data_IF_638958861825
#
_entry.id   IF_638958861825
#
_cell.length_a   1.000
_cell.length_b   1.000
_cell.length_c   1.000
_cell.angle_alpha   90.00
_cell.angle_beta   90.00
_cell.angle_gamma   90.00
#
_symmetry.space_group_name_H-M   'P 1'
#
loop_
_entity.id
_entity.type
_entity.pdbx_description
1 polymer ?
#
# COMPACT_ATOMS: atom_id res chain seq x y z
N UNK A 1 18.19 -4.63 -34.76
CA UNK A 1 17.21 -6.12 -34.09
C UNK A 1 16.00 -5.31 -33.31
N UNK A 2 14.83 -5.76 -33.92
CA UNK A 2 13.61 -5.37 -33.77
C UNK A 2 13.37 -5.28 -32.14
N UNK A 3 12.78 -4.48 -31.35
CA UNK A 3 12.40 -4.10 -29.82
C UNK A 3 11.26 -4.91 -29.75
N UNK A 4 11.59 -6.15 -28.52
CA UNK A 4 11.01 -6.83 -28.15
C UNK A 4 9.57 -6.37 -27.75
N UNK A 5 8.25 -6.33 -28.27
CA UNK A 5 7.03 -6.09 -28.10
C UNK A 5 6.92 -6.29 -26.37
N UNK A 6 6.84 -6.19 -25.70
CA UNK A 6 6.14 -6.07 -24.51
C UNK A 6 4.27 -6.05 -23.94
N UNK A 7 3.80 -6.46 -23.46
CA UNK A 7 2.63 -6.84 -23.48
C UNK A 7 2.22 -4.92 -22.80
N UNK A 8 1.19 -4.16 -23.14
CA UNK A 8 0.67 -2.71 -22.82
C UNK A 8 0.26 -2.66 -21.25
N UNK A 9 1.20 -3.67 -20.48
CA UNK A 9 1.26 -3.69 -18.63
C UNK A 9 1.18 -2.09 -18.29
N UNK A 10 2.11 -1.42 -19.03
CA UNK A 10 1.86 -0.11 -18.52
C UNK A 10 1.09 1.14 -18.56
N UNK A 11 0.57 0.55 -19.62
CA UNK A 11 -0.99 1.61 -19.94
C UNK A 11 -1.67 1.36 -18.66
N UNK A 12 -2.16 -0.01 -18.66
CA UNK A 12 -2.83 -0.53 -17.56
C UNK A 12 -3.00 -0.41 -16.04
N UNK A 13 -1.89 -0.54 -15.45
CA UNK A 13 -1.26 -0.08 -14.31
C UNK A 13 -1.11 1.45 -14.35
N UNK A 14 -0.59 2.28 -15.08
CA UNK A 14 -0.92 3.55 -15.13
C UNK A 14 -2.08 4.08 -15.04
N UNK A 15 -3.38 3.70 -15.57
CA UNK A 15 -4.54 4.30 -15.13
C UNK A 15 -5.01 3.60 -14.10
N UNK A 16 -4.95 2.64 -13.66
CA UNK A 16 -5.19 1.74 -12.23
C UNK A 16 -4.46 2.91 -11.12
N UNK A 17 -3.12 3.59 -11.00
CA UNK A 17 -2.66 3.97 -10.06
C UNK A 17 -3.17 5.43 -10.09
N UNK A 18 -3.41 6.06 -11.28
CA UNK A 18 -4.30 7.25 -11.50
C UNK A 18 -6.22 7.33 -11.25
N UNK A 19 -6.27 6.42 -11.29
CA UNK A 19 -7.54 5.72 -11.03
C UNK A 19 -7.82 5.83 -9.30
N UNK A 20 -7.02 5.08 -8.78
CA UNK A 20 -6.85 4.73 -7.61
C UNK A 20 -6.77 5.98 -6.25
N UNK A 21 -5.36 6.96 -7.19
CA UNK A 21 -5.23 8.28 -6.46
C UNK A 21 -6.58 9.09 -6.22
N UNK A 22 -7.55 9.23 -7.87
CA UNK A 22 -8.41 9.64 -7.63
C UNK A 22 -8.99 9.75 -6.70
N UNK A 23 -9.21 8.40 -6.82
CA UNK A 23 -10.76 7.70 -5.86
C UNK A 23 -10.15 8.14 -4.29
N UNK A 24 -9.07 7.63 -4.00
CA UNK A 24 -8.41 8.81 -2.46
C UNK A 24 -8.76 10.20 -2.48
N UNK A 25 -8.45 10.48 -3.61
CA UNK A 25 -8.66 12.12 -3.45
C UNK A 25 -10.38 12.38 -3.62
N UNK A 26 -11.17 11.85 -4.10
CA UNK A 26 -12.84 11.89 -4.09
C UNK A 26 -12.80 11.63 -2.46
N UNK A 27 -12.60 10.62 -2.01
CA UNK A 27 -12.83 10.04 -0.50
C UNK A 27 -12.57 11.02 0.41
N UNK A 28 -11.07 11.61 0.43
CA UNK A 28 -10.75 12.81 1.43
C UNK A 28 -11.47 13.99 1.33
N UNK A 29 -12.06 14.05 0.10
CA UNK A 29 -12.29 15.47 -0.01
C UNK A 29 -14.08 15.40 0.12
N UNK A 30 -14.81 14.37 -0.01
CA UNK A 30 -16.51 13.71 0.42
C UNK A 30 -16.23 13.82 2.44
N UNK A 31 -15.25 12.71 2.71
CA UNK A 31 -14.90 12.97 4.22
C UNK A 31 -15.10 14.74 4.77
N UNK A 32 -14.16 15.26 4.39
CA UNK A 32 -14.08 16.59 4.97
C UNK A 32 -15.51 17.26 4.78
N UNK A 33 -16.21 17.26 3.50
CA UNK A 33 -17.43 17.62 2.88
C UNK A 33 -18.87 17.18 4.32
N UNK A 34 -18.90 16.06 4.29
CA UNK A 34 -19.38 15.17 5.48
C UNK A 34 -18.95 15.43 6.70
N UNK A 35 -17.84 15.67 7.17
CA UNK A 35 -17.24 15.46 8.62
C UNK A 35 -16.58 16.31 8.43
N UNK A 36 -16.91 18.09 8.61
CA UNK A 36 -16.31 18.80 8.75
C UNK A 36 -15.28 18.77 10.15
N UNK A 37 -15.57 18.16 11.43
CA UNK A 37 -15.30 17.72 12.49
C UNK A 37 -13.93 17.04 12.54
N UNK A 38 -13.37 16.17 11.18
CA UNK A 38 -12.65 16.21 11.10
C UNK A 38 -10.95 17.01 11.01
N UNK A 39 -11.18 18.28 10.81
CA UNK A 39 -10.21 19.40 10.55
C UNK A 39 -10.33 19.54 11.77
N UNK A 40 -10.92 19.71 12.86
CA UNK A 40 -10.96 19.95 14.35
C UNK A 40 -10.04 18.88 15.00
N UNK A 41 -9.64 17.58 14.21
CA UNK A 41 -8.30 16.75 15.16
C UNK A 41 -7.09 16.98 15.30
N UNK A 42 -6.53 17.20 16.43
CA UNK A 42 -4.98 17.38 16.57
C UNK A 42 -3.95 16.73 15.04
N UNK A 43 -4.97 15.62 14.95
CA UNK A 43 -4.22 14.76 13.75
C UNK A 43 -4.12 15.34 12.27
N UNK A 44 -5.23 16.21 11.85
CA UNK A 44 -6.17 16.78 10.73
C UNK A 44 -4.62 17.44 9.96
N UNK A 45 -4.31 18.25 10.80
CA UNK A 45 -3.33 19.31 10.19
C UNK A 45 -2.05 18.32 9.32
N UNK A 46 -1.51 16.98 10.24
CA UNK A 46 -0.26 16.49 10.23
C UNK A 46 -1.08 15.23 8.87
N UNK A 47 -1.74 14.41 8.79
CA UNK A 47 -1.82 13.98 7.86
C UNK A 47 -2.58 14.23 6.55
N UNK A 48 -3.12 15.44 6.06
CA UNK A 48 -3.59 16.52 4.72
C UNK A 48 -2.23 16.67 4.31
N UNK A 49 -1.14 17.45 4.65
CA UNK A 49 -0.52 17.39 3.78
C UNK A 49 1.07 16.50 3.32
N UNK A 50 0.91 15.16 4.06
CA UNK A 50 0.91 13.37 3.97
C UNK A 50 0.72 13.38 2.20
N UNK A 51 -0.77 13.34 2.89
CA UNK A 51 -1.77 12.89 1.50
C UNK A 51 -1.44 13.70 0.17
N UNK A 52 -1.65 14.83 0.11
CA UNK A 52 -1.31 15.55 -1.03
C UNK A 52 -0.02 15.30 -1.03
N UNK A 53 1.13 15.27 -0.68
CA UNK A 53 2.52 14.88 -0.93
C UNK A 53 2.28 13.36 -1.48
N UNK A 54 1.96 12.06 -0.81
CA UNK A 54 1.52 10.81 -1.53
C UNK A 54 0.94 10.94 -2.92
N UNK A 55 -0.08 11.61 -2.90
CA UNK A 55 -1.21 11.84 -4.21
C UNK A 55 -0.32 12.16 -5.57
N UNK A 56 0.52 13.34 -5.23
CA UNK A 56 1.21 13.68 -6.08
C UNK A 56 2.34 13.09 -6.67
N UNK A 57 3.45 12.54 -6.11
CA UNK A 57 4.52 11.87 -5.86
C UNK A 57 3.71 10.27 -6.82
N UNK A 58 2.77 9.76 -6.31
CA UNK A 58 2.10 8.34 -6.91
C UNK A 58 1.72 9.20 -8.61
N UNK A 59 1.30 10.26 -8.61
CA UNK A 59 0.91 10.70 -10.04
C UNK A 59 2.05 11.06 -10.40
N UNK A 60 3.21 11.45 -10.05
CA UNK A 60 4.21 11.75 -10.75
C UNK A 60 5.03 10.80 -11.11
N UNK A 61 5.02 9.22 -10.27
CA UNK A 61 6.10 8.29 -10.65
C UNK A 61 5.24 7.48 -11.56
N UNK A 62 3.28 7.40 -11.51
CA UNK A 62 2.61 7.08 -12.40
C UNK A 62 2.72 6.91 -14.12
N UNK A 63 3.03 8.54 -14.27
CA UNK A 63 3.35 9.38 -15.78
C UNK A 63 4.94 8.97 -16.02
N UNK A 64 6.03 8.88 -15.11
CA UNK A 64 7.08 9.13 -14.99
C UNK A 64 7.68 7.74 -15.71
N UNK A 65 7.30 6.61 -14.37
CA UNK A 65 8.26 5.65 -14.05
C UNK A 65 7.27 4.22 -14.54
N UNK A 66 6.22 4.43 -15.09
CA UNK A 66 5.65 3.32 -15.34
C UNK A 66 6.19 2.73 -17.10
N UNK A 67 6.76 3.26 -17.57
CA UNK A 67 7.18 2.82 -18.65
C UNK A 67 8.29 1.95 -18.76
N UNK A 68 7.68 1.01 -19.63
CA UNK A 68 8.42 -0.28 -19.78
C UNK A 68 10.03 -0.04 -20.91
N UNK A 69 11.02 0.43 -20.63
CA UNK A 69 11.89 1.12 -21.97
C UNK A 69 12.83 -0.28 -21.85
N UNK A 70 13.00 -1.33 -21.19
CA UNK A 70 13.62 -2.50 -21.06
C UNK A 70 13.18 -3.85 -20.21
N UNK A 71 13.75 -5.16 -20.65
CA UNK A 71 13.29 -6.12 -19.78
C UNK A 71 12.97 -6.39 -18.23
N UNK A 72 14.05 -5.19 -18.03
CA UNK A 72 13.97 -5.13 -16.14
C UNK A 72 12.82 -4.54 -16.05
N UNK A 73 12.50 -2.86 -16.41
CA UNK A 73 11.70 -2.40 -16.39
C UNK A 73 10.27 -3.35 -15.96
N UNK A 74 10.17 -3.78 -17.32
CA UNK A 74 8.89 -4.84 -17.11
C UNK A 74 8.64 -5.63 -16.04
N UNK A 75 9.99 -6.73 -15.65
CA UNK A 75 10.10 -7.48 -14.43
C UNK A 75 10.02 -6.59 -13.44
N UNK A 76 10.17 -5.68 -13.00
CA UNK A 76 9.89 -4.76 -11.95
C UNK A 76 8.18 -4.19 -11.95
N UNK A 77 8.04 -3.74 -12.37
CA UNK A 77 6.22 -3.43 -13.24
C UNK A 77 5.04 -4.50 -12.72
N UNK A 78 5.84 -5.59 -13.68
CA UNK A 78 4.77 -6.89 -13.41
C UNK A 78 4.68 -7.36 -11.96
N UNK A 79 6.13 -7.50 -11.40
CA UNK A 79 6.21 -8.26 -10.11
C UNK A 79 5.84 -7.25 -9.61
N UNK A 80 6.25 -5.60 -8.84
CA UNK A 80 5.67 -4.95 -8.38
C UNK A 80 4.05 -4.88 -8.10
N UNK A 81 3.25 -5.06 -9.43
CA UNK A 81 1.63 -5.49 -9.38
C UNK A 81 1.11 -6.44 -8.42
N UNK A 82 1.37 -7.55 -8.98
CA UNK A 82 1.38 -8.91 -8.45
C UNK A 82 1.53 -8.92 -6.88
N UNK A 83 2.54 -8.35 -6.44
CA UNK A 83 3.07 -8.23 -5.07
C UNK A 83 1.99 -7.56 -4.16
N UNK A 84 2.22 -6.17 -5.07
CA UNK A 84 1.18 -4.93 -4.08
C UNK A 84 -0.06 -5.43 -4.17
N UNK A 85 -1.18 -6.32 -5.17
CA UNK A 85 -2.08 -6.86 -4.89
C UNK A 85 -2.78 -7.66 -3.68
N UNK A 86 -1.47 -8.42 -3.65
CA UNK A 86 -1.51 -9.55 -2.34
C UNK A 86 -1.18 -8.66 -1.28
N UNK A 87 -0.16 -8.02 -1.31
CA UNK A 87 0.20 -7.21 0.02
C UNK A 87 -1.03 -6.45 0.74
N UNK A 88 -1.84 -5.95 -0.75
CA UNK A 88 -2.84 -4.76 -0.13
C UNK A 88 -4.06 -5.76 0.04
N UNK A 89 -4.41 -6.49 -0.13
CA UNK A 89 -5.46 -7.53 0.67
C UNK A 89 -4.66 -7.91 1.32
N UNK A 90 -4.13 -8.58 2.00
CA UNK A 90 -3.14 -8.85 3.61
C UNK A 90 -3.38 -7.61 4.44
N UNK A 91 -3.17 -6.55 4.07
CA UNK A 91 -3.54 -5.19 4.71
C UNK A 91 -5.18 -4.97 5.27
N UNK A 92 -5.85 -5.36 4.00
CA UNK A 92 -7.51 -5.22 4.10
C UNK A 92 -7.75 -6.64 4.97
N UNK A 93 -7.11 -7.46 4.85
CA UNK A 93 -7.23 -8.51 5.78
C UNK A 93 -7.56 -8.43 7.58
N UNK A 94 -6.14 -7.82 7.59
CA UNK A 94 -5.96 -7.17 8.96
C UNK A 94 -6.43 -5.88 9.18
N UNK A 95 -7.06 -4.91 8.36
CA UNK A 95 -7.98 -4.13 9.38
C UNK A 95 -9.09 -4.32 9.40
N UNK A 96 -9.87 -4.87 8.50
CA UNK A 96 -11.30 -5.71 8.71
C UNK A 96 -10.52 -6.81 9.95
N UNK A 97 -10.01 -7.85 9.71
CA UNK A 97 -10.51 -8.46 11.64
C UNK A 97 -10.09 -7.97 12.51
N UNK A 98 -9.07 -7.12 12.33
CA UNK A 98 -8.50 -6.05 14.00
C UNK A 98 -9.84 -5.34 14.04
N UNK A 99 -10.54 -4.66 13.60
CA UNK A 99 -11.62 -3.73 13.62
C UNK A 99 -12.94 -4.07 13.72
N UNK A 100 -13.36 -4.91 12.82
CA UNK A 100 -14.83 -5.79 12.52
C UNK A 100 -14.96 -7.03 13.25
N UNK A 101 -14.25 -8.12 13.21
CA UNK A 101 -14.18 -9.21 13.02
C UNK A 101 -14.11 -9.26 15.17
N UNK A 102 -13.35 -9.06 15.49
CA UNK A 102 -12.83 -9.12 17.03
C UNK A 102 -11.76 -8.34 17.11
N UNK A 103 -11.85 -7.23 17.70
CA UNK A 103 -10.35 -6.33 18.86
C UNK A 103 -9.55 -7.09 18.96
N UNK A 104 -7.94 -7.14 18.47
CA UNK A 104 -7.01 -7.97 18.69
C UNK A 104 -6.86 -8.98 18.41
N UNK A 105 -8.21 -9.88 17.25
CA UNK A 105 -7.95 -11.42 16.62
C UNK A 105 -6.35 -11.88 16.36
N UNK A 106 -6.28 -12.85 16.58
CA UNK A 106 -4.97 -13.63 15.94
C UNK A 106 -5.13 -13.53 14.50
N UNK A 107 -5.99 -13.46 13.59
CA UNK A 107 -6.17 -13.27 12.48
C UNK A 107 -5.51 -12.08 11.67
N UNK A 108 -5.86 -11.14 12.38
CA UNK A 108 -5.17 -9.92 12.32
C UNK A 108 -4.10 -9.30 12.17
N UNK A 109 -3.28 -10.56 13.35
CA UNK A 109 -1.72 -10.56 13.75
C UNK A 109 -0.96 -11.42 12.82
N UNK A 110 -1.58 -12.44 12.36
CA UNK A 110 -0.94 -13.30 11.25
C UNK A 110 -1.04 -12.53 10.33
N UNK A 111 -2.17 -11.91 9.60
CA UNK A 111 -2.15 -10.86 8.71
C UNK A 111 -1.29 -9.72 8.65
N UNK A 112 -1.35 -8.84 9.57
CA UNK A 112 -0.12 -7.69 10.02
C UNK A 112 1.51 -8.42 9.47
N UNK A 113 1.74 -9.64 10.42
CA UNK A 113 2.93 -10.31 10.05
C UNK A 113 3.78 -10.82 8.96
N UNK A 114 2.00 -11.17 7.79
CA UNK A 114 2.59 -11.67 6.17
C UNK A 114 2.67 -10.40 5.56
N UNK A 115 1.55 -9.64 5.38
CA UNK A 115 1.74 -8.01 4.91
C UNK A 115 2.98 -7.50 4.98
N UNK A 116 3.51 -7.55 6.35
CA UNK A 116 5.23 -6.68 6.87
C UNK A 116 6.30 -7.51 5.62
N UNK A 117 5.82 -9.09 5.97
CA UNK A 117 7.68 -9.83 5.57
C UNK A 117 6.80 -9.50 3.60
N UNK A 118 5.96 -10.10 3.40
CA UNK A 118 6.00 -10.18 1.94
C UNK A 118 6.46 -8.79 1.05
N UNK A 119 7.10 -8.03 1.11
CA UNK A 119 7.80 -6.96 0.59
C UNK A 119 9.01 -7.18 0.26
N UNK A 120 9.65 -8.38 1.23
CA UNK A 120 11.03 -8.13 1.17
C UNK A 120 10.95 -9.88 -0.04
N UNK A 121 9.86 -10.73 0.48
CA UNK A 121 9.89 -11.60 -0.31
C UNK A 121 9.54 -11.38 -1.94
N UNK A 122 8.99 -10.37 -2.23
CA UNK A 122 8.64 -9.47 -3.31
C UNK A 122 9.98 -9.29 -4.04
N UNK A 123 10.81 -8.05 -3.35
CA UNK A 123 12.13 -7.97 -3.52
C UNK A 123 13.37 -9.26 -3.94
N UNK A 124 12.94 -9.92 -3.03
CA UNK A 124 13.95 -11.60 -2.91
C UNK A 124 13.62 -12.35 -4.32
N UNK A 125 12.25 -12.57 -4.81
CA UNK A 125 12.25 -12.82 -6.07
C UNK A 125 12.79 -12.57 -7.17
N UNK A 126 12.37 -10.73 -7.31
CA UNK A 126 13.23 -10.17 -8.42
C UNK A 126 14.16 -9.89 -8.77
N UNK A 127 14.89 -10.30 -7.64
CA UNK A 127 16.36 -9.98 -7.57
C UNK A 127 16.88 -11.33 -7.87
N UNK A 128 16.58 -12.08 -7.72
CA UNK A 128 16.52 -13.85 -8.00
C UNK A 128 16.55 -14.16 -9.91
N UNK A 129 15.63 -13.52 -10.27
CA UNK A 129 14.94 -13.36 -11.61
C UNK A 129 16.23 -12.36 -12.47
N UNK A 130 16.84 -11.18 -12.13
CA UNK A 130 17.52 -10.50 -12.66
C UNK A 130 18.99 -10.17 -12.18
N UNK A 131 19.04 -10.73 -11.23
CA UNK A 131 20.87 -11.29 -11.08
C UNK A 131 21.21 -9.65 -10.09
N UNK A 132 19.88 -8.53 -9.81
CA UNK A 132 20.36 -7.26 -9.03
C UNK A 132 19.45 -6.65 -8.39
N UNK A 133 20.31 -6.52 -6.95
CA UNK A 133 19.68 -6.35 -5.65
C UNK A 133 18.78 -5.01 -5.91
N UNK A 134 19.24 -4.10 -6.68
CA UNK A 134 18.31 -2.38 -7.33
C UNK A 134 17.18 -2.76 -7.59
N UNK A 135 16.84 -4.21 -8.38
CA UNK A 135 15.50 -4.67 -8.88
C UNK A 135 14.85 -5.03 -7.43
N UNK A 136 15.19 -5.32 -6.60
CA UNK A 136 14.22 -6.03 -5.15
C UNK A 136 13.26 -4.72 -4.56
N UNK A 137 14.66 -3.07 -4.95
CA UNK A 137 13.58 -1.95 -4.34
C UNK A 137 12.86 -1.30 -4.90
N UNK A 138 12.95 -1.36 -6.59
CA UNK A 138 12.16 -0.99 -7.29
C UNK A 138 10.50 -1.69 -7.45
N UNK A 139 10.86 -3.17 -7.27
CA UNK A 139 9.65 -3.59 -6.89
C UNK A 139 9.01 -3.62 -5.59
N UNK A 140 9.68 -3.54 -4.79
CA UNK A 140 9.33 -3.34 -3.85
C UNK A 140 8.60 -1.68 -3.10
N UNK A 141 8.67 -0.64 -3.93
CA UNK A 141 8.45 0.48 -4.07
C UNK A 141 7.10 0.59 -4.93
N UNK A 142 7.05 -0.77 -6.06
CA UNK A 142 6.02 -0.53 -7.04
C UNK A 142 4.90 -1.58 -5.89
N UNK A 143 5.50 -2.53 -5.61
CA UNK A 143 4.31 -3.38 -4.67
C UNK A 143 3.62 -2.21 -3.50
N UNK A 144 4.30 -1.41 -2.86
CA UNK A 144 3.89 -0.19 -2.20
C UNK A 144 3.17 0.40 -2.44
N UNK A 145 3.45 0.89 -4.36
CA UNK A 145 2.35 1.93 -4.16
C UNK A 145 0.82 1.22 -4.36
N UNK A 146 0.79 0.07 -4.94
CA UNK A 146 -0.45 -0.45 -5.10
C UNK A 146 -0.88 -1.10 -3.81
N UNK A 147 -0.48 -1.42 -3.17
CA UNK A 147 -1.13 -2.27 -1.91
C UNK A 147 -1.14 -0.98 -1.12
N UNK A 148 -0.93 0.40 -0.82
CA UNK A 148 -1.26 1.55 -0.38
C UNK A 148 -2.51 1.92 -0.58
N UNK A 149 -2.57 2.13 -1.95
CA UNK A 149 -3.79 2.49 -2.48
C UNK A 149 -5.14 1.57 -2.09
N UNK A 150 -4.85 0.23 -2.28
CA UNK A 150 -5.68 -0.62 -1.81
C UNK A 150 -6.22 -0.25 -0.52
N UNK A 151 -4.95 -0.80 0.39
CA UNK A 151 -5.00 -0.58 1.95
C UNK A 151 -5.64 0.99 2.42
N UNK A 152 -6.16 1.76 1.38
CA UNK A 152 -6.20 3.08 1.93
C UNK A 152 -7.73 2.83 1.46
N UNK A 153 -8.02 1.99 0.33
CA UNK A 153 -9.22 2.16 0.32
C UNK A 153 -10.17 1.13 1.46
N UNK A 154 -9.32 0.18 1.42
CA UNK A 154 -9.94 -0.81 2.40
C UNK A 154 -10.42 -0.04 4.21
N UNK A 155 -9.32 0.70 4.08
CA UNK A 155 -9.35 1.23 5.96
C UNK A 155 -10.67 2.27 5.95
N UNK A 156 -10.32 3.07 4.90
CA UNK A 156 -11.53 4.10 5.01
C UNK A 156 -12.76 3.41 4.56
N UNK A 157 -12.89 2.23 3.71
CA UNK A 157 -14.00 1.46 4.07
C UNK A 157 -14.24 0.77 5.33
N UNK A 158 -13.38 0.74 6.15
CA UNK A 158 -13.89 -0.05 7.15
C UNK A 158 -14.54 1.06 8.21
N UNK A 159 -13.66 2.33 7.83
CA UNK A 159 -14.32 3.33 8.57
C UNK A 159 -15.68 3.84 8.21
N UNK A 160 -15.89 3.78 7.38
CA UNK A 160 -17.60 4.18 6.89
C UNK A 160 -18.63 3.39 7.73
N UNK A 161 -17.92 1.51 7.33
CA UNK A 161 -18.60 0.79 7.92
C UNK A 161 -18.94 0.68 9.55
N UNK A 162 -18.12 1.26 9.81
CA UNK A 162 -17.86 1.60 11.27
C UNK A 162 -18.84 2.62 11.99
N UNK A 163 -18.72 3.39 11.17
CA UNK A 163 -19.59 4.40 11.19
C UNK A 163 -21.43 4.40 10.64
N UNK A 164 -21.11 3.58 10.30
CA UNK A 164 -22.69 3.77 9.36
C UNK A 164 -23.63 2.45 10.27
N UNK A 165 -22.61 1.51 11.05
CA UNK A 165 -23.15 0.03 11.97
C UNK A 165 -22.36 0.00 13.22
N UNK A 166 -23.04 0.90 13.96
CA UNK A 166 -22.07 0.90 15.59
C UNK A 166 -22.33 -0.30 16.39
N UNK A 167 -23.06 -1.14 15.58
CA UNK A 167 -22.88 -2.89 16.36
C UNK A 167 -21.04 -3.60 16.63
N UNK A 168 -20.82 -2.57 15.51
CA UNK A 168 -19.11 -3.17 14.97
C UNK A 168 -18.30 -3.10 16.32
N UNK A 169 -18.84 -1.98 16.99
CA UNK A 169 -18.09 -0.79 17.87
C UNK A 169 -17.91 -2.05 19.29
N UNK A 170 -18.55 -3.47 19.51
CA UNK A 170 -18.80 -3.63 20.57
C UNK A 170 -16.90 -3.90 21.18
N UNK A 171 -17.00 -3.23 22.41
CA UNK A 171 -15.47 -3.58 22.54
C UNK A 171 -13.98 -2.32 22.26
N UNK A 172 -14.59 -1.66 22.22
CA UNK A 172 -14.17 -0.56 21.78
C UNK A 172 -13.96 0.60 22.63
N UNK A 173 -12.95 1.14 23.12
CA UNK A 173 -12.99 2.29 24.04
C UNK A 173 -13.44 3.77 23.17
N UNK A 174 -15.04 3.60 22.83
CA UNK A 174 -15.10 5.11 22.70
C UNK A 174 -15.48 6.01 23.66
N UNK A 175 -14.59 6.93 24.12
CA UNK A 175 -14.97 8.06 24.84
C UNK A 175 -15.81 8.90 24.42
N UNK A 176 -17.09 8.71 25.31
CA UNK A 176 -18.24 9.43 25.22
C UNK A 176 -18.15 11.25 25.11
N UNK A 177 -16.88 11.53 24.95
CA UNK A 177 -16.60 12.87 25.03
C UNK A 177 -16.14 13.64 23.89
N UNK A 178 -16.41 13.15 22.57
CA UNK A 178 -16.55 14.00 21.47
C UNK A 178 -17.82 13.77 21.26
N UNK A 179 -18.58 15.02 20.85
CA UNK A 179 -19.59 15.57 20.55
C UNK A 179 -19.42 15.27 19.12
N UNK A 180 -18.91 14.53 18.25
CA UNK A 180 -18.78 14.00 17.02
C UNK A 180 -18.03 12.71 16.38
N UNK A 181 -18.63 11.77 17.14
CA UNK A 181 -17.54 10.55 17.31
C UNK A 181 -17.06 9.90 15.41
N UNK A 182 -18.32 10.01 14.75
CA UNK A 182 -18.46 9.29 13.23
C UNK A 182 -17.16 10.86 12.71
N UNK A 183 -16.94 11.75 13.07
CA UNK A 183 -15.92 11.94 12.56
C UNK A 183 -14.41 12.17 13.02
N UNK A 184 -14.54 11.84 14.42
CA UNK A 184 -13.15 11.21 14.62
C UNK A 184 -12.87 10.04 14.52
N UNK A 185 -14.23 9.32 14.58
CA UNK A 185 -13.71 7.73 13.66
C UNK A 185 -13.16 7.91 12.26
N UNK A 186 -14.01 8.76 11.28
CA UNK A 186 -13.66 8.65 10.03
C UNK A 186 -12.06 9.59 9.78
N UNK A 187 -11.71 10.54 10.75
CA UNK A 187 -10.45 11.12 10.21
C UNK A 187 -9.74 10.03 10.82
N UNK A 188 -9.30 9.16 12.02
CA UNK A 188 -8.31 8.05 12.12
C UNK A 188 -8.12 7.44 11.28
N UNK A 189 -9.79 6.68 10.44
CA UNK A 189 -9.19 5.76 9.74
C UNK A 189 -8.43 6.09 8.58
N UNK A 190 -8.94 7.50 8.51
CA UNK A 190 -8.25 8.13 6.64
C UNK A 190 -6.77 8.74 7.04
N UNK A 191 -6.30 8.87 8.57
CA UNK A 191 -4.83 8.90 8.90
C UNK A 191 -4.22 8.20 8.76
N UNK A 192 -4.66 6.43 9.44
CA UNK A 192 -4.31 5.37 8.81
C UNK A 192 -3.98 5.09 7.58
N UNK A 193 -4.98 5.28 6.88
CA UNK A 193 -5.22 5.03 5.29
C UNK A 193 -3.83 5.92 4.45
N UNK A 194 -3.95 7.19 5.17
CA UNK A 194 -2.95 7.99 4.30
C UNK A 194 -1.03 7.40 4.88
N UNK A 195 -0.97 6.74 6.00
CA UNK A 195 0.09 6.31 6.73
C UNK A 195 0.32 4.96 5.94
N UNK A 196 -0.86 4.48 5.45
CA UNK A 196 -0.20 3.74 4.27
C UNK A 196 0.14 3.91 2.88
N UNK A 197 -0.31 4.95 2.32
CA UNK A 197 0.61 5.33 1.56
C UNK A 197 1.75 5.74 1.01
N UNK A 198 1.97 6.52 1.99
CA UNK A 198 3.48 7.05 2.43
C UNK A 198 4.27 6.11 2.74
N UNK A 199 3.93 5.21 4.48
CA UNK A 199 4.98 5.10 5.31
C UNK A 199 4.98 3.53 5.40
N UNK A 200 3.88 3.11 5.03
CA UNK A 200 4.03 1.52 4.85
C UNK A 200 3.73 1.13 3.68
N UNK A 201 3.49 1.78 2.53
CA UNK A 201 3.28 1.71 1.07
C UNK A 201 4.57 2.12 0.47
N UNK A 202 5.14 3.03 0.04
CA UNK A 202 6.15 3.63 -0.89
C UNK A 202 7.53 3.16 0.11
N UNK A 203 7.66 3.74 1.21
CA UNK A 203 9.02 3.62 2.13
C UNK A 203 9.31 2.68 2.94
N UNK A 204 8.64 1.67 3.36
CA UNK A 204 8.64 0.58 4.06
C UNK A 204 8.46 -0.36 2.97
N UNK A 205 8.10 -0.62 2.01
CA UNK A 205 7.94 -1.63 1.53
C UNK A 205 9.03 -1.43 0.35
N UNK A 206 9.42 -0.34 -0.09
CA UNK A 206 11.05 -0.10 -0.68
C UNK A 206 12.42 -0.63 -0.17
N UNK A 207 12.30 -0.40 1.06
CA UNK A 207 13.64 -0.51 2.06
C UNK A 207 13.37 -2.26 2.09
N UNK A 208 12.02 -2.62 2.53
CA UNK A 208 11.88 -4.28 2.58
C UNK A 208 12.31 -4.93 1.47
N UNK A 209 11.75 -4.68 0.34
CA UNK A 209 12.11 -4.92 -0.76
C UNK A 209 13.93 -4.88 -1.09
N UNK A 210 14.43 -3.84 -0.82
CA UNK A 210 15.72 -3.90 -0.77
C UNK A 210 16.46 -4.74 -0.53
N UNK A 211 16.51 -4.80 1.50
CA UNK A 211 16.66 -5.85 1.80
C UNK A 211 16.40 -7.27 1.89
N UNK A 212 15.45 -7.86 0.99
CA UNK A 212 15.05 -8.71 -0.11
C UNK A 212 15.22 -8.88 -1.11
N UNK A 213 16.06 -8.08 -1.84
CA UNK A 213 16.99 -8.00 -3.12
C UNK A 213 18.42 -8.50 -2.76
N UNK A 214 18.79 -7.76 -1.87
CA UNK A 214 20.46 -7.82 -1.59
C UNK A 214 20.36 -9.93 -0.66
N UNK A 215 19.33 -10.28 -0.02
CA UNK A 215 19.05 -11.64 0.04
C UNK A 215 19.16 -12.43 -1.32
N UNK A 216 17.70 -12.27 -1.98
CA UNK A 216 17.95 -13.13 -3.17
C UNK A 216 18.88 -13.39 -4.19
N UNK A 217 20.03 -11.64 -4.22
CA UNK A 217 21.42 -11.75 -5.17
C UNK A 217 21.99 -13.19 -4.59
N UNK A 218 22.61 -13.34 -3.10
CA UNK A 218 23.03 -14.21 -2.21
C UNK A 218 22.93 -15.65 -2.87
N UNK A 219 21.67 -15.91 -2.81
CA UNK A 219 20.79 -17.37 -2.67
C UNK A 219 21.26 -17.21 -4.27
N UNK A 220 20.89 -16.79 -5.23
CA UNK A 220 21.73 -16.77 -6.76
C UNK A 220 22.88 -16.88 -7.11
N UNK A 221 24.03 -16.13 -6.44
CA UNK A 221 25.42 -16.59 -6.42
C UNK A 221 26.16 -17.81 -6.37
N UNK A 222 25.39 -18.19 -4.71
CA UNK A 222 25.91 -19.71 -4.38
C UNK A 222 25.32 -21.21 -5.28
N UNK A 223 24.38 -20.41 -6.00
CA UNK A 223 23.62 -21.13 -7.29
C UNK A 223 24.79 -21.63 -7.96
N UNK A 224 25.14 -20.30 -8.87
CA UNK A 224 26.03 -21.01 -9.80
C UNK A 224 27.34 -21.09 -9.48
N UNK A 225 27.76 -20.50 -8.31
CA UNK A 225 29.49 -21.59 -7.79
C UNK A 225 29.08 -23.32 -8.32
N UNK A 226 27.69 -23.70 -7.51
CA UNK A 226 27.19 -25.28 -7.20
C UNK A 226 27.30 -25.71 -8.51
N UNK A 227 27.09 -24.93 -9.79
CA UNK A 227 26.91 -25.79 -10.90
C UNK A 227 28.26 -25.61 -11.71
N UNK A 228 29.41 -25.61 -11.44
CA UNK A 228 30.90 -25.57 -11.75
C UNK A 228 32.06 -26.87 -10.98
#
# INVERSE_FOLDING_TARGET
>A
MPTPSFPPIDKALRKGILAGAGICVVTVAYSILRYPGILGSPAAPKFLPLFLIAVLWYGFAAVRWTQVTNSEDFVVLHYGVRWGVVIGLAWIVETFAGNVLMPHSPIGLLATIVAAVLPAVAGATGAAVTGQAWTGARIGFWSGVVSGLIAFAGVAGVGYLIVGFPEFLQGQDISPAAGDSAAYNIGDYLATGVSHLLLVGALFCSAAGAFGGLFGRLVRGQQATLSH
#
